data_IF_578835604086
#
_entry.id   IF_578835604086
#
_cell.length_a   1.000
_cell.length_b   1.000
_cell.length_c   1.000
_cell.angle_alpha   90.00
_cell.angle_beta   90.00
_cell.angle_gamma   90.00
#
_symmetry.space_group_name_H-M   'P 1'
#
loop_
_entity.id
_entity.type
_entity.pdbx_description
1 polymer ?
#
# COMPACT_ATOMS: atom_id res chain seq x y z
N UNK A 1 -65.19 14.06 8.47
CA UNK A 1 -66.04 13.92 9.62
C UNK A 1 -65.06 13.53 11.00
N UNK A 2 -64.87 14.46 12.10
CA UNK A 2 -63.66 14.01 13.01
C UNK A 2 -64.11 13.29 13.91
N UNK A 3 -63.68 12.48 15.16
CA UNK A 3 -63.18 13.13 16.10
C UNK A 3 -61.70 12.52 16.35
N UNK A 4 -61.22 13.61 16.86
CA UNK A 4 -59.51 13.49 17.64
C UNK A 4 -60.37 12.75 19.29
N UNK A 5 -59.50 11.76 20.14
CA UNK A 5 -59.79 11.68 21.29
C UNK A 5 -57.86 11.72 21.75
N UNK A 6 -57.63 12.76 22.69
CA UNK A 6 -56.66 13.06 23.62
C UNK A 6 -56.78 12.25 25.16
N UNK A 7 -55.90 11.38 25.64
CA UNK A 7 -56.22 11.38 27.21
C UNK A 7 -54.68 11.27 27.78
N UNK A 8 -54.29 12.58 28.36
CA UNK A 8 -53.43 12.68 29.06
C UNK A 8 -53.63 12.16 30.74
N UNK A 9 -52.61 11.30 30.63
CA UNK A 9 -52.86 10.76 31.96
C UNK A 9 -51.14 11.18 33.06
N UNK A 10 -52.02 11.53 33.95
CA UNK A 10 -51.20 12.84 34.97
C UNK A 10 -49.94 11.94 35.88
N UNK A 11 -49.27 12.30 36.19
CA UNK A 11 -48.04 12.06 37.59
C UNK A 11 -48.98 11.94 38.57
N UNK A 12 -49.09 10.98 39.34
CA UNK A 12 -49.15 10.99 40.93
C UNK A 12 -49.25 9.59 41.25
N UNK A 13 -48.67 8.76 42.12
CA UNK A 13 -49.28 7.77 43.32
C UNK A 13 -48.74 6.24 42.60
N UNK A 14 -47.30 5.57 43.27
CA UNK A 14 -47.96 5.32 44.46
C UNK A 14 -46.54 4.27 44.91
N UNK A 15 -45.84 5.38 46.33
CA UNK A 15 -45.28 5.41 47.31
C UNK A 15 -46.41 3.92 48.44
N UNK A 16 -45.47 2.62 48.61
CA UNK A 16 -45.43 1.67 49.29
C UNK A 16 -44.56 0.24 49.84
N UNK A 17 -44.05 0.55 50.81
CA UNK A 17 -43.00 0.03 51.39
C UNK A 17 -43.36 -2.11 51.52
N UNK A 18 -42.51 -2.68 51.21
CA UNK A 18 -42.13 -3.99 51.57
C UNK A 18 -40.91 -3.97 51.76
N UNK A 19 -40.00 -4.61 52.97
CA UNK A 19 -39.40 -4.56 53.38
C UNK A 19 -38.87 -6.45 52.97
N UNK A 20 -37.53 -7.15 52.06
CA UNK A 20 -37.41 -8.11 51.85
C UNK A 20 -36.20 -8.43 51.59
N UNK A 21 -35.62 -9.26 52.39
CA UNK A 21 -34.26 -10.05 52.47
C UNK A 21 -33.06 -9.87 51.13
N UNK A 22 -32.20 -9.27 51.41
CA UNK A 22 -31.14 -8.97 50.61
C UNK A 22 -30.01 -10.87 50.78
N UNK A 23 -30.63 -11.59 49.39
CA UNK A 23 -29.37 -12.16 48.97
C UNK A 23 -28.69 -12.01 48.35
N UNK A 24 -27.03 -11.66 49.24
CA UNK A 24 -25.82 -11.12 48.60
C UNK A 24 -25.32 -12.87 47.66
N UNK A 25 -25.88 -12.67 46.29
CA UNK A 25 -25.13 -13.58 45.32
C UNK A 25 -23.53 -12.71 45.05
N UNK A 26 -22.87 -13.86 45.33
CA UNK A 26 -21.33 -13.77 45.51
C UNK A 26 -21.39 -13.63 43.45
N UNK A 27 -21.05 -12.69 43.05
CA UNK A 27 -20.49 -12.97 41.61
C UNK A 27 -18.83 -13.15 41.49
N UNK A 28 -18.66 -14.44 41.12
CA UNK A 28 -17.42 -14.57 41.06
C UNK A 28 -16.33 -13.33 40.18
N UNK A 29 -15.30 -12.33 40.83
CA UNK A 29 -14.86 -11.54 39.86
C UNK A 29 -14.02 -12.40 38.89
N UNK A 30 -14.67 -12.50 37.89
CA UNK A 30 -13.36 -12.47 36.67
C UNK A 30 -12.53 -12.05 36.73
N UNK A 31 -11.41 -12.07 36.64
CA UNK A 31 -10.30 -11.16 37.05
C UNK A 31 -9.91 -11.38 35.41
N UNK A 32 -10.00 -10.62 34.64
CA UNK A 32 -9.40 -10.09 33.23
C UNK A 32 -8.00 -10.43 33.70
N UNK A 33 -7.77 -11.61 32.62
CA UNK A 33 -6.46 -11.45 31.68
C UNK A 33 -5.76 -10.26 31.50
N UNK A 34 -4.78 -9.84 32.15
CA UNK A 34 -3.98 -8.58 31.53
C UNK A 34 -4.32 -8.68 29.91
N UNK A 35 -4.97 -7.83 28.90
CA UNK A 35 -4.67 -7.81 27.61
C UNK A 35 -3.45 -7.17 27.45
N UNK A 36 -2.63 -7.96 26.83
CA UNK A 36 -1.49 -7.43 26.50
C UNK A 36 -1.82 -6.28 25.12
N UNK A 37 -1.45 -4.89 26.07
CA UNK A 37 -1.90 -3.78 25.56
C UNK A 37 -0.36 -3.72 24.56
N UNK A 38 -0.49 -4.26 23.81
CA UNK A 38 0.95 -3.95 22.60
C UNK A 38 0.96 -2.57 22.37
N UNK A 39 1.95 -2.01 22.98
CA UNK A 39 2.25 -0.61 22.52
C UNK A 39 1.98 0.20 21.58
N UNK A 40 1.11 1.28 21.22
CA UNK A 40 0.60 1.32 20.26
C UNK A 40 2.07 1.88 19.57
N UNK A 41 2.48 1.56 18.12
CA UNK A 41 3.28 2.58 17.76
C UNK A 41 3.27 3.76 17.64
N UNK A 42 4.18 4.68 18.13
CA UNK A 42 3.73 6.06 18.06
C UNK A 42 3.21 6.89 16.60
N UNK A 43 2.64 7.71 16.34
CA UNK A 43 1.97 7.67 14.64
C UNK A 43 3.24 8.83 14.18
N UNK A 44 4.09 8.33 13.12
CA UNK A 44 4.90 8.55 12.44
C UNK A 44 4.67 10.53 12.22
N UNK A 45 5.59 11.20 11.44
CA UNK A 45 5.39 12.54 11.04
C UNK A 45 4.86 12.47 9.48
N UNK A 46 3.94 13.12 9.34
CA UNK A 46 3.66 13.25 7.66
C UNK A 46 4.89 14.03 7.41
N UNK A 47 4.47 13.65 5.83
CA UNK A 47 5.85 13.12 4.85
C UNK A 47 4.99 13.91 3.23
N UNK A 48 5.69 14.83 2.61
CA UNK A 48 5.44 15.70 1.68
C UNK A 48 5.62 14.48 0.40
N UNK A 49 4.87 13.89 -0.22
CA UNK A 49 4.66 13.10 -1.23
C UNK A 49 4.72 13.19 -2.42
N UNK A 50 5.81 13.51 -3.37
CA UNK A 50 5.75 13.08 -4.86
C UNK A 50 5.82 11.75 -5.87
N UNK A 51 4.57 12.04 -6.54
CA UNK A 51 4.35 10.95 -7.32
C UNK A 51 4.66 10.97 -9.03
N UNK A 52 5.81 10.11 -9.59
CA UNK A 52 5.77 9.87 -10.95
C UNK A 52 5.19 8.33 -11.43
N UNK A 53 4.73 8.92 -12.11
CA UNK A 53 4.10 6.47 -12.92
C UNK A 53 2.68 6.92 -13.94
N UNK A 54 2.68 5.45 -14.38
CA UNK A 54 1.57 5.12 -14.77
C UNK A 54 0.73 4.29 -14.55
N UNK A 55 -0.48 3.36 -15.18
CA UNK A 55 -1.91 2.64 -14.92
C UNK A 55 -1.51 1.61 -13.76
N UNK A 56 0.13 1.28 -13.87
CA UNK A 56 -0.24 0.64 -12.75
C UNK A 56 0.81 1.60 -11.07
N UNK A 57 0.56 2.86 -11.32
CA UNK A 57 0.95 3.36 -10.47
C UNK A 57 -0.06 4.45 -9.58
N UNK A 58 -0.37 5.26 -10.62
CA UNK A 58 -1.03 6.26 -10.38
C UNK A 58 -2.16 6.75 -9.12
N UNK A 59 -2.47 5.20 -8.78
CA UNK A 59 -3.46 5.15 -7.95
C UNK A 59 -2.84 5.31 -6.37
N UNK A 60 -1.71 4.67 -6.42
CA UNK A 60 -1.34 5.10 -5.26
C UNK A 60 -1.40 6.30 -4.76
N UNK A 61 -1.27 7.20 -5.02
CA UNK A 61 -1.34 8.69 -4.53
C UNK A 61 -2.68 8.95 -2.98
N UNK A 62 -3.92 8.59 -3.55
CA UNK A 62 -5.21 8.74 -3.11
C UNK A 62 -5.22 7.66 -1.70
N UNK A 63 -4.93 6.37 -2.39
CA UNK A 63 -4.85 5.82 -0.96
C UNK A 63 -4.26 5.50 -0.34
N UNK A 64 -2.68 5.87 -0.71
CA UNK A 64 -1.63 5.98 0.54
C UNK A 64 -2.40 7.58 1.32
N UNK A 65 -3.00 8.61 0.78
CA UNK A 65 -3.52 9.42 1.49
C UNK A 65 -4.28 9.39 2.64
N UNK A 66 -5.45 8.58 2.01
CA UNK A 66 -6.63 7.01 3.26
C UNK A 66 -6.03 6.93 4.36
N UNK A 67 -5.02 6.00 3.62
CA UNK A 67 -4.28 5.37 4.73
C UNK A 67 -3.58 5.88 5.78
N UNK A 68 -3.04 7.28 4.76
CA UNK A 68 -2.49 8.01 6.35
C UNK A 68 -3.16 8.79 6.93
N UNK A 69 -4.63 8.82 6.35
CA UNK A 69 -5.47 9.53 7.34
C UNK A 69 -6.13 8.75 8.72
N UNK A 70 -6.38 7.05 7.94
CA UNK A 70 -6.26 6.22 9.04
C UNK A 70 -5.32 5.54 9.99
N UNK A 71 -4.60 6.15 10.10
CA UNK A 71 -3.24 5.84 10.84
C UNK A 71 -2.74 6.99 11.67
N UNK A 72 -3.56 8.26 11.29
CA UNK A 72 -3.99 8.80 12.12
C UNK A 72 -2.51 10.16 11.63
N UNK A 73 -1.87 10.23 10.83
CA UNK A 73 -1.02 11.22 9.91
C UNK A 73 -1.88 11.95 9.41
N UNK A 74 -1.82 13.04 10.21
CA UNK A 74 -2.74 14.36 10.03
C UNK A 74 -1.64 15.02 9.05
N UNK A 75 -0.42 14.93 8.95
CA UNK A 75 0.60 15.90 8.19
C UNK A 75 0.69 15.72 6.63
N UNK A 76 0.54 14.14 6.03
CA UNK A 76 0.83 13.93 4.98
C UNK A 76 0.31 15.01 4.02
N UNK A 77 1.00 14.98 3.23
CA UNK A 77 0.91 15.86 1.59
C UNK A 77 1.06 15.13 0.71
N UNK A 78 0.10 14.78 -0.12
CA UNK A 78 0.49 15.34 -1.55
C UNK A 78 1.13 16.42 -2.50
N UNK A 79 2.77 16.26 -2.08
CA UNK A 79 3.46 17.45 -3.16
C UNK A 79 3.10 17.78 -4.46
N UNK A 80 2.94 16.62 -5.14
CA UNK A 80 2.78 16.55 -6.45
C UNK A 80 2.57 15.28 -7.23
N UNK A 81 1.86 15.15 -8.36
CA UNK A 81 2.35 14.00 -9.50
C UNK A 81 2.12 13.98 -11.49
N UNK A 82 3.58 13.28 -11.40
CA UNK A 82 3.72 13.10 -12.76
C UNK A 82 2.75 11.77 -13.58
N UNK A 83 1.69 11.97 -14.38
CA UNK A 83 1.10 10.61 -14.49
C UNK A 83 1.28 10.66 -16.15
N UNK A 84 1.53 9.71 -17.03
CA UNK A 84 1.59 9.85 -17.92
C UNK A 84 1.73 7.91 -18.26
N UNK A 85 0.31 7.25 -18.87
CA UNK A 85 0.45 6.59 -19.86
C UNK A 85 0.70 5.61 -20.02
N UNK A 86 1.76 4.42 -19.61
CA UNK A 86 2.54 3.76 -20.10
C UNK A 86 4.31 4.31 -20.63
N UNK A 87 4.42 5.10 -19.11
CA UNK A 87 5.32 6.23 -19.59
C UNK A 87 6.88 5.06 -18.14
N UNK A 88 7.93 5.22 -19.35
CA UNK A 88 9.69 4.90 -18.78
C UNK A 88 9.51 6.25 -17.73
N UNK A 89 10.73 6.11 -16.69
CA UNK A 89 10.74 6.99 -15.38
C UNK A 89 11.78 8.27 -16.23
N UNK A 90 12.82 7.95 -17.55
CA UNK A 90 12.68 9.33 -18.80
C UNK A 90 12.09 9.43 -19.24
N UNK A 91 10.99 8.90 -19.38
CA UNK A 91 9.98 10.47 -20.01
C UNK A 91 9.00 11.14 -19.17
N UNK A 92 8.98 10.83 -17.62
CA UNK A 92 8.97 11.81 -16.83
C UNK A 92 10.28 12.73 -16.83
N UNK A 93 11.25 12.29 -16.60
CA UNK A 93 12.45 13.30 -16.58
C UNK A 93 12.76 14.16 -18.04
N UNK A 94 12.15 13.42 -19.51
CA UNK A 94 12.22 14.40 -20.42
C UNK A 94 10.96 15.65 -20.65
N UNK A 95 10.38 15.45 -19.82
CA UNK A 95 9.06 16.49 -19.47
C UNK A 95 9.83 18.12 -19.83
N UNK A 96 9.66 18.77 -20.55
CA UNK A 96 10.54 20.41 -21.20
C UNK A 96 10.28 20.39 -19.67
N UNK A 97 11.30 21.25 -19.58
CA UNK A 97 11.70 21.92 -17.65
C UNK A 97 10.77 23.01 -17.43
N UNK A 98 9.70 23.50 -18.11
CA UNK A 98 8.93 24.70 -17.85
C UNK A 98 7.34 23.93 -17.41
N UNK A 99 7.16 22.73 -17.88
CA UNK A 99 6.27 22.08 -17.48
C UNK A 99 6.47 20.88 -16.51
N UNK A 100 7.78 20.44 -16.31
CA UNK A 100 8.41 19.38 -15.09
C UNK A 100 7.90 20.07 -13.68
N UNK A 101 6.71 19.35 -13.13
CA UNK A 101 6.22 20.07 -11.98
C UNK A 101 7.31 18.76 -11.26
N UNK A 102 7.69 17.59 -11.31
CA UNK A 102 8.63 16.83 -10.19
C UNK A 102 10.17 17.45 -10.01
N UNK A 103 10.89 18.02 -10.98
CA UNK A 103 12.08 18.88 -11.07
C UNK A 103 11.72 20.00 -10.49
N UNK A 104 10.66 21.11 -10.88
CA UNK A 104 10.54 22.48 -9.99
C UNK A 104 9.98 21.84 -8.58
N UNK A 105 9.50 20.57 -8.25
CA UNK A 105 9.22 20.52 -6.77
C UNK A 105 10.45 20.15 -5.93
N UNK A 106 11.28 19.24 -6.81
CA UNK A 106 12.52 18.79 -6.03
C UNK A 106 13.56 19.75 -5.73
N UNK A 107 13.74 20.95 -6.75
CA UNK A 107 14.41 21.96 -7.01
C UNK A 107 14.09 22.83 -5.74
N UNK A 108 12.83 22.64 -5.14
CA UNK A 108 12.70 23.31 -4.19
C UNK A 108 12.22 23.26 -2.69
N UNK A 109 12.97 21.81 -2.96
CA UNK A 109 13.28 21.04 -1.81
C UNK A 109 11.93 20.45 -0.80
N UNK A 110 11.08 20.68 -1.88
CA UNK A 110 9.49 20.49 -1.19
C UNK A 110 9.14 19.45 -1.19
N UNK A 111 9.96 18.27 -1.15
CA UNK A 111 9.27 16.65 -1.19
C UNK A 111 10.50 15.95 -0.39
N UNK A 112 9.75 15.18 0.29
CA UNK A 112 10.55 14.48 1.34
C UNK A 112 10.32 12.78 0.88
N UNK A 113 9.35 12.55 -0.27
CA UNK A 113 9.65 11.47 -0.54
C UNK A 113 9.34 11.38 -2.11
N UNK A 114 9.73 10.66 -3.04
CA UNK A 114 9.24 10.74 -4.25
C UNK A 114 9.59 9.05 -4.62
N UNK A 115 8.26 9.27 -5.57
CA UNK A 115 8.20 7.25 -5.69
C UNK A 115 7.67 7.69 -7.31
N UNK A 116 8.08 6.58 -7.82
CA UNK A 116 8.63 5.53 -9.00
C UNK A 116 8.29 4.47 -9.62
N UNK A 117 7.60 4.47 -10.48
CA UNK A 117 7.54 3.20 -11.08
C UNK A 117 8.14 2.96 -12.56
N UNK A 118 9.64 2.48 -12.74
CA UNK A 118 10.08 1.88 -14.31
C UNK A 118 8.92 0.97 -14.49
N UNK A 119 9.06 0.62 -15.95
CA UNK A 119 8.58 -0.62 -16.46
C UNK A 119 9.59 -1.46 -16.46
N UNK A 120 10.80 -1.41 -16.86
CA UNK A 120 12.24 -2.39 -17.09
C UNK A 120 13.36 -1.68 -16.83
N UNK A 121 14.62 -2.54 -16.56
CA UNK A 121 15.55 -2.25 -16.12
C UNK A 121 16.89 -2.27 -17.02
N UNK A 122 18.10 -1.56 -17.58
CA UNK A 122 18.55 -0.67 -16.18
C UNK A 122 16.84 0.85 -16.88
N UNK A 123 16.79 1.49 -16.15
CA UNK A 123 16.58 3.09 -16.39
C UNK A 123 16.99 3.84 -15.71
N UNK A 124 17.20 4.87 -16.32
CA UNK A 124 18.44 5.95 -16.48
C UNK A 124 17.79 6.87 -15.32
N UNK A 125 16.71 6.94 -15.54
CA UNK A 125 15.20 8.07 -15.07
C UNK A 125 15.65 8.40 -13.37
N UNK A 126 15.62 6.85 -12.87
CA UNK A 126 15.76 6.73 -11.51
C UNK A 126 16.57 7.24 -10.82
N UNK A 127 18.22 6.94 -11.80
CA UNK A 127 19.25 7.47 -10.94
C UNK A 127 19.45 9.52 -11.20
N UNK A 128 19.01 9.99 -11.98
CA UNK A 128 18.22 11.46 -12.36
C UNK A 128 17.84 11.96 -11.56
N UNK A 129 16.24 11.40 -11.30
CA UNK A 129 15.52 12.08 -10.49
C UNK A 129 16.22 11.30 -8.96
N UNK A 130 16.98 10.54 -8.59
CA UNK A 130 17.77 10.27 -7.37
C UNK A 130 18.55 11.29 -7.08
N UNK A 131 19.36 11.81 -8.01
CA UNK A 131 20.82 13.01 -7.89
C UNK A 131 19.69 14.17 -7.53
N UNK A 132 19.29 14.90 -8.51
CA UNK A 132 18.34 15.80 -8.47
C UNK A 132 17.74 15.85 -6.72
N UNK A 133 16.74 14.78 -6.49
CA UNK A 133 16.69 15.01 -4.94
C UNK A 133 17.06 14.79 -4.07
N UNK A 134 18.29 14.40 -4.19
CA UNK A 134 19.39 14.56 -3.20
C UNK A 134 20.15 15.93 -2.99
N UNK A 135 20.10 15.98 -4.08
CA UNK A 135 20.94 17.68 -4.30
C UNK A 135 20.57 18.50 -3.80
N UNK A 136 18.95 18.79 -3.48
CA UNK A 136 18.09 19.60 -3.28
C UNK A 136 17.35 19.44 -1.91
N UNK A 137 17.59 18.27 -0.93
CA UNK A 137 16.98 17.46 -0.37
C UNK A 137 17.93 16.62 0.37
N UNK A 138 18.48 16.60 0.89
CA UNK A 138 20.00 15.49 1.72
C UNK A 138 19.24 14.35 2.46
N UNK A 139 18.01 14.69 2.99
CA UNK A 139 17.13 13.51 3.60
C UNK A 139 15.71 12.99 2.94
N UNK A 140 15.70 13.47 1.13
CA UNK A 140 14.63 12.39 0.21
C UNK A 140 14.94 11.17 0.49
N UNK A 141 13.49 10.44 0.20
CA UNK A 141 13.62 9.07 -0.20
C UNK A 141 13.25 9.12 -1.24
N UNK A 142 13.52 8.11 -2.43
CA UNK A 142 13.31 7.92 -3.72
C UNK A 142 12.65 6.51 -3.67
N UNK A 143 11.39 6.32 -3.38
CA UNK A 143 10.47 4.98 -3.44
C UNK A 143 10.84 4.63 -4.93
N UNK A 144 11.24 2.59 -5.21
CA UNK A 144 11.41 2.51 -6.76
C UNK A 144 9.86 1.41 -6.43
N UNK A 145 9.25 1.52 -7.27
CA UNK A 145 8.11 0.50 -7.52
C UNK A 145 8.82 -0.64 -8.12
N UNK A 146 8.73 -1.91 -7.45
CA UNK A 146 8.88 -3.59 -8.09
C UNK A 146 7.29 -3.76 -8.77
N UNK A 147 7.17 -4.55 -10.04
CA UNK A 147 6.03 -5.07 -10.23
C UNK A 147 5.83 -6.42 -9.89
N UNK A 148 4.81 -6.27 -10.25
CA UNK A 148 4.10 -8.01 -10.41
C UNK A 148 4.38 -8.17 -11.73
N UNK A 149 4.78 -9.03 -12.92
CA UNK A 149 5.63 -9.10 -13.88
C UNK A 149 4.35 -8.68 -15.11
N UNK A 150 4.25 -7.89 -15.97
CA UNK A 150 3.40 -7.89 -17.14
C UNK A 150 3.74 -8.97 -17.77
N UNK A 151 2.22 -9.30 -18.33
CA UNK A 151 2.36 -10.38 -19.17
C UNK A 151 2.87 -11.95 -18.36
N UNK A 152 2.89 -11.92 -16.85
CA UNK A 152 3.46 -12.82 -16.44
C UNK A 152 5.22 -13.37 -16.61
N UNK A 153 5.35 -12.29 -17.24
CA UNK A 153 7.10 -12.81 -17.04
C UNK A 153 8.07 -11.70 -17.21
N UNK A 154 9.50 -11.97 -17.41
CA UNK A 154 10.54 -10.91 -16.63
C UNK A 154 11.41 -11.12 -18.48
N UNK A 155 11.15 -9.68 -18.96
CA UNK A 155 12.17 -9.29 -20.34
C UNK A 155 12.45 -8.02 -19.94
N UNK A 156 14.22 -7.37 -19.98
CA UNK A 156 14.52 -6.60 -19.57
C UNK A 156 14.82 -5.70 -20.87
N UNK A 157 14.75 -6.56 -22.59
CA UNK A 157 14.36 -5.81 -23.67
C UNK A 157 12.84 -5.77 -23.98
N UNK A 158 12.87 -4.21 -23.95
CA UNK A 158 11.55 -3.83 -24.58
C UNK A 158 11.63 -3.09 -25.89
N UNK A 159 10.13 -3.44 -26.78
CA UNK A 159 9.18 -3.60 -26.24
C UNK A 159 8.46 -4.42 -25.75
N UNK A 160 7.30 -4.83 -25.04
CA UNK A 160 7.11 -6.30 -25.18
C UNK A 160 6.12 -6.12 -26.09
N UNK A 161 6.03 -7.95 -26.10
CA UNK A 161 4.71 -8.25 -27.31
C UNK A 161 3.04 -8.16 -26.85
N UNK A 162 2.86 -6.09 -27.26
CA UNK A 162 1.58 -6.83 -26.52
C UNK A 162 0.31 -7.66 -27.44
N UNK A 163 1.10 -7.90 -28.60
CA UNK A 163 -0.26 -9.20 -29.02
C UNK A 163 -0.57 -10.02 -28.80
N UNK A 164 0.42 -10.91 -27.37
CA UNK A 164 0.39 -11.63 -27.00
C UNK A 164 -0.50 -12.35 -25.98
N UNK A 165 -1.20 -13.29 -26.24
CA UNK A 165 -2.78 -13.37 -25.36
C UNK A 165 -2.02 -14.56 -24.04
N UNK A 166 -2.52 -13.91 -22.97
CA UNK A 166 -2.07 -14.94 -21.69
C UNK A 166 -3.53 -15.02 -21.25
N UNK A 167 -2.98 -15.74 -20.79
CA UNK A 167 -3.91 -16.90 -19.17
C UNK A 167 -3.28 -16.67 -18.30
N UNK A 168 -3.41 -15.91 -16.92
CA UNK A 168 -2.93 -15.60 -16.18
C UNK A 168 -2.99 -16.72 -15.18
N UNK A 169 -4.11 -18.06 -15.38
CA UNK A 169 -4.43 -18.93 -14.77
C UNK A 169 -3.67 -19.89 -14.92
N UNK A 170 -3.28 -19.75 -16.12
CA UNK A 170 -2.46 -20.77 -16.61
C UNK A 170 -1.25 -20.51 -15.95
N UNK A 171 -0.70 -19.65 -15.66
CA UNK A 171 1.03 -19.42 -15.24
C UNK A 171 1.07 -19.92 -14.16
N UNK A 172 2.46 -20.90 -13.48
CA UNK A 172 2.56 -21.66 -12.88
C UNK A 172 3.38 -20.53 -11.88
N UNK A 173 3.50 -20.79 -10.53
CA UNK A 173 3.75 -20.13 -9.25
C UNK A 173 5.49 -20.22 -9.17
N UNK A 174 6.32 -21.54 -9.64
CA UNK A 174 7.43 -21.45 -10.08
C UNK A 174 7.97 -20.73 -11.10
N UNK A 175 7.39 -20.96 -12.25
CA UNK A 175 7.85 -19.99 -13.42
C UNK A 175 8.14 -18.71 -13.27
N UNK A 176 6.85 -17.77 -12.55
CA UNK A 176 6.47 -16.72 -12.19
C UNK A 176 7.08 -16.41 -10.85
N UNK A 177 7.32 -17.14 -10.37
CA UNK A 177 8.80 -17.13 -9.10
C UNK A 177 10.18 -16.62 -9.75
N UNK A 178 10.46 -18.12 -10.52
CA UNK A 178 11.61 -17.02 -11.40
C UNK A 178 11.95 -16.16 -11.65
N UNK A 179 11.03 -15.82 -13.07
CA UNK A 179 10.54 -14.40 -13.17
C UNK A 179 11.03 -13.20 -12.60
N UNK A 180 10.28 -13.21 -10.92
CA UNK A 180 10.55 -12.51 -10.50
C UNK A 180 11.34 -12.38 -10.05
N UNK A 181 12.54 -13.19 -9.08
CA UNK A 181 13.77 -13.12 -8.33
C UNK A 181 14.50 -12.47 -9.15
N UNK A 182 14.81 -12.82 -10.70
CA UNK A 182 15.22 -12.44 -11.51
C UNK A 182 15.08 -11.32 -11.58
N UNK A 183 14.15 -10.37 -11.60
CA UNK A 183 14.04 -8.68 -11.68
C UNK A 183 13.80 -8.57 -10.41
N UNK A 184 13.75 -9.08 -9.45
CA UNK A 184 13.94 -7.91 -7.92
C UNK A 184 15.12 -7.56 -7.91
N UNK A 185 15.99 -9.37 -8.55
CA UNK A 185 17.32 -8.66 -8.14
C UNK A 185 18.27 -8.18 -9.23
N UNK A 186 17.42 -7.67 -10.17
CA UNK A 186 17.81 -6.53 -11.16
C UNK A 186 17.72 -4.89 -10.55
N UNK A 187 16.33 -5.21 -10.08
CA UNK A 187 16.19 -3.61 -9.29
C UNK A 187 16.33 -3.06 -8.55
N UNK A 188 16.96 -4.33 -7.27
CA UNK A 188 17.89 -4.09 -5.78
C UNK A 188 19.78 -3.51 -6.87
N UNK A 189 19.66 -4.52 -7.44
CA UNK A 189 21.18 -4.12 -7.85
C UNK A 189 21.62 -2.46 -8.19
N UNK A 190 19.98 -2.18 -9.35
CA UNK A 190 20.15 -0.32 -9.68
C UNK A 190 19.93 0.17 -9.16
N UNK A 191 19.53 0.15 -8.06
CA UNK A 191 19.16 1.16 -6.92
C UNK A 191 20.06 1.28 -5.77
N UNK A 192 21.39 -0.19 -5.45
CA UNK A 192 22.42 -0.26 -4.98
C UNK A 192 23.44 0.50 -6.06
N UNK A 193 23.59 0.19 -6.82
CA UNK A 193 24.43 0.85 -8.07
C UNK A 193 24.10 2.85 -7.42
N UNK A 194 23.07 2.65 -7.77
CA UNK A 194 22.30 4.65 -7.46
C UNK A 194 22.97 5.13 -6.16
N UNK A 195 22.54 4.27 -5.27
CA UNK A 195 22.99 4.74 -4.03
C UNK A 195 24.48 4.68 -3.50
N UNK A 196 25.47 3.76 -4.24
CA UNK A 196 26.98 3.54 -3.93
C UNK A 196 27.08 4.84 -4.99
N UNK A 197 27.33 5.49 -5.75
CA UNK A 197 27.59 6.66 -6.54
C UNK A 197 27.02 8.23 -5.59
N UNK A 198 25.47 7.84 -5.18
CA UNK A 198 25.23 9.00 -3.96
C UNK A 198 25.61 8.98 -3.00
N UNK A 199 26.65 7.89 -2.34
CA UNK A 199 27.28 7.79 -1.07
C UNK A 199 26.01 7.48 0.15
N UNK A 200 25.05 7.55 0.05
CA UNK A 200 23.80 7.54 0.50
C UNK A 200 22.67 6.67 0.44
N UNK A 201 22.19 5.59 0.95
CA UNK A 201 20.89 4.95 0.81
C UNK A 201 19.69 5.54 0.60
N UNK A 202 19.70 6.52 -0.72
CA UNK A 202 18.30 7.15 -1.18
C UNK A 202 17.31 6.55 -2.10
N UNK A 203 17.95 5.25 -2.70
CA UNK A 203 16.64 4.75 -3.56
C UNK A 203 16.26 3.39 -2.77
N UNK A 204 14.75 3.25 -2.17
CA UNK A 204 14.78 2.22 -1.65
C UNK A 204 13.75 1.37 -2.42
N UNK A 205 13.68 -0.27 -2.45
CA UNK A 205 12.32 -0.85 -3.16
C UNK A 205 11.45 -0.70 -2.65
N UNK A 206 10.00 -0.63 -3.41
CA UNK A 206 8.67 -1.25 -2.95
C UNK A 206 8.40 -2.28 -3.59
N UNK A 207 8.48 -3.91 -2.48
CA UNK A 207 8.26 -4.96 -3.04
C UNK A 207 6.44 -5.13 -3.81
N UNK A 208 6.25 -4.78 -4.74
CA UNK A 208 4.81 -4.72 -4.76
C UNK A 208 4.47 -6.18 -5.75
N UNK A 209 5.80 -6.20 -6.70
CA UNK A 209 5.62 -8.00 -7.20
C UNK A 209 6.00 -9.26 -6.22
N UNK A 210 6.54 -9.25 -5.60
CA UNK A 210 6.57 -10.37 -4.47
C UNK A 210 5.34 -10.39 -3.58
N UNK A 211 4.59 -9.35 -3.22
CA UNK A 211 3.74 -9.26 -2.46
C UNK A 211 2.38 -9.96 -3.48
N UNK A 212 2.39 -9.36 -4.44
CA UNK A 212 1.59 -9.52 -5.39
C UNK A 212 1.44 -11.72 -5.81
N UNK A 213 2.50 -12.02 -6.09
CA UNK A 213 2.81 -13.61 -6.05
C UNK A 213 2.65 -14.22 -5.19
N UNK A 214 2.79 -13.71 -3.60
CA UNK A 214 2.60 -14.20 -2.80
C UNK A 214 0.55 -14.36 -2.31
N UNK A 215 0.32 -13.32 -2.85
CA UNK A 215 -1.03 -13.05 -3.14
C UNK A 215 -1.71 -14.23 -3.62
N UNK A 216 -1.20 -14.82 -4.98
CA UNK A 216 -1.44 -15.58 -6.18
C UNK A 216 -1.39 -16.94 -6.05
N UNK A 217 -0.65 -17.32 -5.06
CA UNK A 217 0.21 -18.28 -4.07
C UNK A 217 -1.22 -18.64 -3.43
N UNK A 218 -1.52 -17.74 -2.46
CA UNK A 218 -2.70 -18.14 -1.49
C UNK A 218 -4.00 -18.30 -2.31
N UNK A 219 -4.03 -17.60 -3.51
CA UNK A 219 -5.45 -17.83 -4.13
C UNK A 219 -5.34 -19.51 -5.09
N UNK A 220 -4.68 -19.53 -5.44
CA UNK A 220 -4.28 -21.46 -6.03
C UNK A 220 -4.35 -22.25 -5.05
N UNK A 221 -3.70 -22.04 -3.58
CA UNK A 221 -3.59 -22.60 -2.42
C UNK A 221 -5.59 -22.99 -1.67
N UNK A 222 -6.71 -21.72 -2.25
CA UNK A 222 -8.04 -22.04 -2.02
C UNK A 222 -7.83 -21.21 -0.63
N UNK A 223 -7.08 -20.49 -0.24
CA UNK A 223 -7.06 -19.35 0.83
C UNK A 223 -7.79 -18.26 1.07
N UNK A 224 -8.03 -18.18 -0.50
CA UNK A 224 -8.68 -16.38 -0.15
C UNK A 224 -9.95 -16.98 -1.07
N UNK A 225 -11.17 -16.62 -0.22
CA UNK A 225 -12.23 -17.11 -0.73
C UNK A 225 -13.30 -15.94 -1.38
N UNK A 226 -12.64 -15.16 -1.89
CA UNK A 226 -13.09 -13.42 -2.14
C UNK A 226 -12.78 -13.82 -3.64
N UNK A 227 -11.82 -14.14 -4.16
CA UNK A 227 -10.76 -14.20 -5.28
C UNK A 227 -10.93 -16.16 -5.65
N UNK A 228 -11.42 -16.75 -6.82
CA UNK A 228 -11.41 -17.43 -6.99
C UNK A 228 -10.07 -18.07 -7.72
N UNK A 229 -9.43 -17.05 -8.96
CA UNK A 229 -8.74 -17.63 -9.68
C UNK A 229 -7.48 -16.56 -9.67
N UNK A 230 -6.59 -16.76 -9.95
CA UNK A 230 -5.41 -15.82 -10.26
C UNK A 230 -5.47 -14.54 -10.73
N UNK A 231 -6.17 -14.80 -12.27
CA UNK A 231 -6.74 -14.04 -13.49
C UNK A 231 -7.34 -13.27 -12.63
N UNK A 232 -8.02 -13.43 -11.06
CA UNK A 232 -8.63 -11.88 -11.32
C UNK A 232 -8.47 -10.74 -10.91
N UNK A 233 -6.94 -11.17 -10.59
CA UNK A 233 -6.18 -9.70 -9.79
C UNK A 233 -5.94 -9.21 -11.30
N UNK A 234 -6.20 -9.20 -12.08
CA UNK A 234 -5.64 -8.19 -13.68
C UNK A 234 -7.48 -8.04 -14.00
N UNK A 235 -6.86 -6.89 -15.04
CA UNK A 235 -8.05 -6.71 -15.78
C UNK A 235 -7.56 -6.86 -17.34
N UNK A 236 -6.47 -7.57 -17.87
CA UNK A 236 -6.15 -7.59 -19.51
C UNK A 236 -4.95 -8.33 -19.32
N UNK A 237 -4.43 -9.08 -20.21
CA UNK A 237 -3.26 -9.87 -20.34
C UNK A 237 -2.07 -8.55 -20.37
N UNK A 238 -1.87 -7.17 -19.73
CA UNK A 238 -0.86 -6.35 -19.03
C UNK A 238 -0.59 -6.58 -18.20
N UNK A 239 -1.67 -7.59 -17.01
CA UNK A 239 -1.62 -7.28 -15.72
C UNK A 239 -2.30 -5.69 -15.45
N UNK A 240 -2.95 -5.12 -15.64
CA UNK A 240 -3.61 -3.60 -15.04
C UNK A 240 -3.80 -4.37 -14.09
N UNK A 241 -3.92 -3.43 -12.78
CA UNK A 241 -4.37 -4.32 -11.67
C UNK A 241 -5.78 -4.07 -11.47
N UNK A 242 -6.71 -4.79 -11.02
CA UNK A 242 -7.85 -5.14 -10.29
C UNK A 242 -7.83 -4.23 -8.84
N UNK A 243 -8.54 -4.10 -8.29
CA UNK A 243 -8.38 -3.28 -6.98
C UNK A 243 -7.78 -4.09 -5.76
N UNK A 244 -7.98 -5.40 -5.38
CA UNK A 244 -7.10 -5.67 -4.64
C UNK A 244 -5.73 -5.85 -4.87
N UNK A 245 -5.71 -5.71 -5.86
CA UNK A 245 -4.15 -5.96 -6.12
C UNK A 245 -3.79 -3.67 -5.92
N UNK A 246 -4.45 -3.39 -6.52
CA UNK A 246 -4.06 -1.70 -5.75
C UNK A 246 -3.71 -1.43 -4.36
N UNK A 247 -5.09 -2.03 -3.76
CA UNK A 247 -5.11 -1.80 -2.60
C UNK A 247 -3.75 -2.66 -1.68
N UNK A 248 -3.18 -3.59 -2.24
CA UNK A 248 -2.22 -4.64 -1.59
C UNK A 248 -0.85 -3.75 -2.15
N UNK A 249 -0.56 -3.18 -3.56
CA UNK A 249 0.97 -2.07 -3.42
C UNK A 249 0.82 -1.35 -3.13
N UNK A 250 -0.62 -0.28 -2.45
CA UNK A 250 -0.56 0.66 -1.68
C UNK A 250 -0.24 0.72 -0.13
N UNK A 251 -0.81 -0.89 -0.30
CA UNK A 251 0.03 -1.23 1.87
C UNK A 251 1.27 -1.49 1.56
N UNK A 252 2.08 -1.50 0.48
CA UNK A 252 3.56 -2.07 0.46
C UNK A 252 4.06 -0.52 0.71
N UNK A 253 3.49 0.37 -0.05
CA UNK A 253 3.90 2.01 -0.22
C UNK A 253 3.85 2.50 0.92
N UNK A 254 2.48 2.25 1.86
CA UNK A 254 2.20 3.03 2.95
C UNK A 254 3.66 2.44 4.09
N UNK A 255 3.73 0.91 4.13
CA UNK A 255 4.85 0.48 4.54
C UNK A 255 6.48 1.11 4.49
N UNK A 256 6.82 1.25 3.27
CA UNK A 256 8.00 1.40 2.79
C UNK A 256 8.11 3.29 3.23
N UNK A 257 7.31 4.06 3.08
CA UNK A 257 7.08 5.40 3.24
C UNK A 257 6.93 5.71 4.68
N UNK A 258 5.78 5.00 5.62
CA UNK A 258 6.02 5.16 6.81
C UNK A 258 6.72 4.51 8.06
N UNK A 259 7.61 3.56 7.51
CA UNK A 259 8.31 2.46 7.99
C UNK A 259 6.83 2.02 9.31
N UNK A 260 5.97 1.65 8.60
CA UNK A 260 4.50 1.33 9.67
C UNK A 260 4.40 0.41 9.15
N UNK A 261 3.52 -0.31 10.09
CA UNK A 261 2.55 -2.16 9.42
C UNK A 261 1.39 -1.27 9.31
N UNK A 262 0.90 -1.93 8.03
CA UNK A 262 -0.37 -1.47 7.69
C UNK A 262 -1.72 -2.00 8.37
N UNK A 263 -1.23 -3.42 8.85
CA UNK A 263 -2.26 -4.13 9.92
C UNK A 263 -2.78 -3.23 10.94
N UNK A 264 -4.15 -3.38 10.92
CA UNK A 264 -4.81 -3.31 11.44
C UNK A 264 -5.47 -1.58 10.75
N UNK A 265 -5.01 -1.22 9.92
CA UNK A 265 -6.03 -0.03 9.19
C UNK A 265 -6.98 -0.34 9.06
N UNK A 266 -8.48 0.08 8.67
CA UNK A 266 -9.51 0.17 8.38
C UNK A 266 -9.53 -0.11 6.71
N UNK A 267 -10.96 -0.73 6.64
CA UNK A 267 -11.26 -1.18 4.67
C UNK A 267 -10.96 0.12 4.03
N UNK A 268 -10.48 0.06 3.11
CA UNK A 268 -10.37 0.79 1.89
C UNK A 268 -12.18 1.16 1.50
N UNK A 269 -12.16 2.67 1.24
CA UNK A 269 -13.00 3.11 0.48
C UNK A 269 -13.57 2.66 -0.96
N UNK A 270 -12.52 1.80 -1.54
CA UNK A 270 -12.86 1.45 -2.84
C UNK A 270 -13.27 0.05 -2.58
N UNK A 271 -13.21 -0.59 -1.12
CA UNK A 271 -13.48 -2.03 -0.95
C UNK A 271 -15.28 -1.64 -0.82
N UNK A 272 -15.57 -0.91 -0.10
CA UNK A 272 -17.16 -0.56 -0.05
C UNK A 272 -18.21 -0.77 -1.82
N UNK A 273 -17.22 -0.84 -2.75
CA UNK A 273 -17.52 -1.48 -4.10
C UNK A 273 -18.36 -3.14 -4.51
N UNK A 274 -17.76 -3.51 -3.71
CA UNK A 274 -17.66 -4.82 -3.75
C UNK A 274 -17.76 -5.84 -2.23
N UNK A 275 -19.01 -5.93 -2.27
CA UNK A 275 -19.27 -7.08 -1.25
C UNK A 275 -18.79 -7.84 -0.72
N UNK A 276 -17.77 -8.32 -1.54
CA UNK A 276 -17.02 -9.65 -1.24
C UNK A 276 -15.42 -9.51 -0.99
N UNK A 277 -15.51 -8.02 -1.29
CA UNK A 277 -13.72 -7.46 -0.41
C UNK A 277 -14.50 -7.24 0.75
N UNK A 278 -14.03 -7.66 2.10
CA UNK A 278 -14.22 -8.07 3.37
C UNK A 278 -13.39 -7.60 4.37
N UNK A 279 -13.08 -7.08 5.38
CA UNK A 279 -12.19 -7.18 6.63
C UNK A 279 -11.29 -8.62 6.54
N UNK A 280 -11.72 -9.73 5.97
CA UNK A 280 -10.83 -10.62 5.63
C UNK A 280 -9.72 -10.81 4.98
N UNK A 281 -10.34 -9.80 3.58
CA UNK A 281 -9.64 -9.83 2.44
C UNK A 281 -8.66 -8.45 2.69
N UNK A 282 -8.62 -7.94 3.35
CA UNK A 282 -8.71 -6.40 3.82
C UNK A 282 -7.15 -6.83 4.27
N UNK A 283 -7.29 -7.38 5.84
CA UNK A 283 -6.78 -8.12 6.81
C UNK A 283 -5.37 -8.93 6.50
N UNK A 284 -5.89 -9.87 5.23
CA UNK A 284 -4.92 -10.38 4.60
C UNK A 284 -4.05 -9.90 3.66
N UNK A 285 -4.57 -8.55 2.59
CA UNK A 285 -3.52 -8.23 1.90
C UNK A 285 -2.67 -7.34 3.16
N UNK A 286 -2.95 -6.61 4.10
CA UNK A 286 -2.42 -5.99 5.09
C UNK A 286 -0.72 -6.96 5.74
N UNK A 287 -1.50 -8.12 5.94
CA UNK A 287 -0.32 -9.18 5.96
C UNK A 287 0.75 -9.41 4.91
N UNK A 288 0.06 -9.54 4.13
CA UNK A 288 1.23 -9.99 2.74
C UNK A 288 2.01 -9.11 2.38
N UNK A 289 1.55 -7.65 2.65
CA UNK A 289 2.03 -6.31 2.33
C UNK A 289 3.43 -6.35 3.88
N UNK A 290 2.71 -6.44 4.77
CA UNK A 290 3.73 -6.44 5.86
C UNK A 290 4.85 -7.36 5.58
N UNK A 291 4.52 -8.58 5.45
CA UNK A 291 5.69 -9.75 5.11
C UNK A 291 6.62 -9.53 3.94
N UNK A 292 5.98 -9.05 2.72
CA UNK A 292 6.75 -8.54 1.75
C UNK A 292 7.90 -7.95 2.11
N UNK A 293 7.53 -6.29 2.74
CA UNK A 293 8.29 -5.32 2.95
C UNK A 293 8.78 -5.51 3.86
N UNK A 294 8.79 -6.39 4.63
CA UNK A 294 9.93 -6.51 6.42
C UNK A 294 11.09 -7.39 6.16
N UNK A 295 10.64 -8.25 5.02
CA UNK A 295 11.77 -9.65 4.46
C UNK A 295 12.59 -8.81 3.40
N UNK A 296 12.03 -7.65 2.27
CA UNK A 296 12.73 -7.53 1.07
C UNK A 296 14.37 -6.30 2.10
N UNK A 297 15.24 -6.89 1.47
CA UNK A 297 16.55 -6.48 2.02
C UNK A 297 16.50 -5.12 1.50
N UNK A 298 15.95 -4.29 0.51
CA UNK A 298 16.19 -3.01 0.03
C UNK A 298 14.96 -1.99 0.38
N UNK A 299 14.06 -2.84 1.27
CA UNK A 299 13.00 -1.63 1.46
C UNK A 299 12.88 -0.70 2.52
N UNK A 300 14.06 -0.65 3.34
CA UNK A 300 14.85 -0.27 4.39
C UNK A 300 13.79 -0.12 5.41
N UNK A 301 12.93 -1.26 5.74
CA UNK A 301 12.17 -2.00 6.57
C UNK A 301 12.37 -2.96 7.61
N UNK A 302 12.22 -3.29 8.89
CA UNK A 302 12.69 -4.22 9.24
C UNK A 302 11.37 -4.62 10.27
N UNK A 303 11.22 -6.12 10.25
CA UNK A 303 10.28 -6.45 11.46
C UNK A 303 10.76 -6.34 13.04
N UNK A 304 10.33 -5.38 13.88
CA UNK A 304 10.72 -4.97 15.12
C UNK A 304 11.56 -3.47 14.78
N UNK A 305 11.79 -3.26 13.58
CA UNK A 305 12.69 -1.89 13.62
C UNK A 305 11.60 -0.77 14.36
N UNK A 306 11.58 -0.21 15.60
CA UNK A 306 11.17 1.12 16.20
C UNK A 306 11.53 2.15 15.28
N UNK A 307 10.53 3.19 14.26
CA UNK A 307 11.07 4.18 14.09
C UNK A 307 11.33 4.97 15.48
N UNK A 308 13.29 5.23 15.10
CA UNK A 308 13.38 6.05 15.62
C UNK A 308 13.18 7.72 15.49
#
# INVERSE_FOLDING_TARGET
MNPKTNTNISRRQFLAAAAGLSAVALVPSVLAAPQNIATAQPVPKGLRVFTCGHSFHVWVVPMLSEMALFAGIADHVVAGRSSIGGSTVMKHWDVPEEKNLAKAALREGKVDVLTLSPIWLPEEGIEKFAALAFEHNKNIRVTVQEYWLPNDEYNPVYPLDTRKKLDHNATTIPALRKAQDQYDHDMDEHCRGINKKLGKDVCVTVPCGQAVLALREKIIAGEVPALKAQGELFRDNWGHPTVPVQVLAAYCHFAVIYKRTPVGLPLPTVFAKNPVWDDKLNRLLQDIAWDAVTKHAMSGVRAGAEAK
#
